data_IF_326660180926
#
_entry.id   IF_326660180926
#
_cell.length_a   1.000
_cell.length_b   1.000
_cell.length_c   1.000
_cell.angle_alpha   90.00
_cell.angle_beta   90.00
_cell.angle_gamma   90.00
#
_symmetry.space_group_name_H-M   'P 1'
#
loop_
_entity.id
_entity.type
_entity.pdbx_description
1 polymer ?
#
# COMPACT_ATOMS: atom_id res chain seq x y z
N UNK A 1 34.50 15.11 -22.99
CA UNK A 1 33.77 14.63 -23.37
C UNK A 1 32.67 12.74 -22.90
N UNK A 2 33.70 12.91 -21.28
CA UNK A 2 33.56 11.60 -20.37
C UNK A 2 32.22 11.76 -19.17
N UNK A 3 31.98 12.29 -19.15
CA UNK A 3 30.89 13.51 -18.31
C UNK A 3 29.55 13.08 -19.25
N UNK A 4 29.72 13.51 -20.16
CA UNK A 4 28.42 13.86 -21.11
C UNK A 4 27.51 11.96 -20.93
N UNK A 5 28.91 11.19 -21.53
CA UNK A 5 28.26 10.54 -22.09
C UNK A 5 28.18 9.47 -20.58
N UNK A 6 28.76 9.42 -19.61
CA UNK A 6 27.90 8.85 -18.13
C UNK A 6 26.49 9.29 -17.47
N UNK A 7 26.30 10.88 -17.48
CA UNK A 7 24.91 11.46 -17.86
C UNK A 7 24.35 11.42 -18.67
N UNK A 8 24.47 10.42 -20.21
CA UNK A 8 23.50 9.86 -20.99
C UNK A 8 23.23 8.70 -20.64
N UNK A 9 24.13 7.62 -19.99
CA UNK A 9 23.96 6.49 -19.37
C UNK A 9 23.39 6.55 -18.24
N UNK A 10 22.93 7.43 -17.25
CA UNK A 10 22.42 7.42 -16.27
C UNK A 10 20.93 7.26 -16.60
N UNK A 11 21.08 8.57 -17.48
CA UNK A 11 19.69 8.78 -17.79
C UNK A 11 18.90 7.65 -18.48
N UNK A 12 19.62 7.07 -19.51
CA UNK A 12 18.72 6.07 -20.24
C UNK A 12 18.36 4.84 -19.15
N UNK A 13 19.30 4.89 -17.83
CA UNK A 13 18.94 3.52 -17.09
C UNK A 13 17.74 4.24 -16.51
N UNK A 14 17.55 5.70 -16.10
CA UNK A 14 15.79 5.89 -15.06
C UNK A 14 15.12 5.66 -16.19
N UNK A 15 15.13 5.98 -17.59
CA UNK A 15 13.98 6.17 -18.18
C UNK A 15 13.34 4.65 -18.26
N UNK A 16 14.62 3.89 -18.44
CA UNK A 16 14.32 2.03 -18.63
C UNK A 16 13.66 1.75 -17.08
N UNK A 17 13.88 2.08 -15.88
CA UNK A 17 13.52 1.87 -14.93
C UNK A 17 12.01 2.49 -14.73
N UNK A 18 11.69 3.73 -15.08
CA UNK A 18 10.46 4.14 -15.63
C UNK A 18 9.51 3.52 -16.09
N UNK A 19 9.97 2.94 -17.34
CA UNK A 19 9.47 2.23 -18.30
C UNK A 19 9.14 0.90 -17.56
N UNK A 20 9.63 0.07 -16.97
CA UNK A 20 9.75 -1.15 -15.91
C UNK A 20 8.25 -1.02 -15.19
N UNK A 21 8.63 0.01 -14.69
CA UNK A 21 7.46 0.26 -13.28
C UNK A 21 6.02 0.28 -14.05
N UNK A 22 6.02 0.94 -15.09
CA UNK A 22 4.72 1.33 -16.17
C UNK A 22 4.20 0.03 -16.68
N UNK A 23 5.19 -0.78 -17.67
CA UNK A 23 5.03 -2.53 -17.54
C UNK A 23 4.36 -3.44 -16.60
N UNK A 24 5.28 -3.29 -15.48
CA UNK A 24 5.08 -4.42 -14.36
C UNK A 24 3.22 -3.84 -13.67
N UNK A 25 2.70 -2.55 -13.67
CA UNK A 25 1.30 -2.13 -13.43
C UNK A 25 0.48 -3.02 -14.25
N UNK A 26 0.71 -2.52 -16.09
CA UNK A 26 0.09 -2.84 -16.83
C UNK A 26 -0.36 -4.95 -16.54
N UNK A 27 0.82 -5.12 -16.12
CA UNK A 27 0.55 -6.43 -15.75
C UNK A 27 -0.14 -7.16 -14.77
N UNK A 28 0.06 -6.54 -13.99
CA UNK A 28 -1.37 -6.76 -12.64
C UNK A 28 -2.55 -5.98 -12.79
N UNK A 29 -2.48 -5.56 -14.14
CA UNK A 29 -4.08 -5.29 -14.48
C UNK A 29 -4.43 -3.86 -14.35
N UNK A 30 -3.38 -2.86 -14.31
CA UNK A 30 -3.57 -1.33 -14.23
C UNK A 30 -3.55 -0.88 -15.64
N UNK A 31 -4.71 -0.13 -15.84
CA UNK A 31 -5.04 0.14 -17.06
C UNK A 31 -3.72 1.27 -17.50
N UNK A 32 -3.40 1.76 -18.79
CA UNK A 32 -2.47 2.54 -19.26
C UNK A 32 -3.12 3.81 -19.06
N UNK A 33 -4.34 4.31 -19.62
CA UNK A 33 -5.34 5.37 -19.10
C UNK A 33 -4.44 5.92 -17.83
N UNK A 34 -4.98 4.96 -16.56
CA UNK A 34 -4.64 4.41 -14.98
C UNK A 34 -2.99 4.97 -14.31
N UNK A 35 -2.09 4.34 -15.46
CA UNK A 35 -0.93 4.31 -14.86
C UNK A 35 -0.36 5.60 -14.13
N UNK A 36 -0.36 6.47 -14.81
CA UNK A 36 0.29 7.95 -14.66
C UNK A 36 -0.25 8.48 -13.19
N UNK A 37 -1.60 8.48 -13.09
CA UNK A 37 -1.97 9.09 -11.73
C UNK A 37 -1.67 8.42 -10.79
N UNK A 38 -1.80 6.97 -10.64
CA UNK A 38 -1.51 5.73 -9.77
C UNK A 38 0.05 5.58 -9.40
N UNK A 39 0.91 6.25 -10.49
CA UNK A 39 2.23 6.42 -10.15
C UNK A 39 2.33 7.62 -9.21
N UNK A 40 1.39 8.72 -9.62
CA UNK A 40 2.05 10.23 -9.35
C UNK A 40 1.21 10.13 -7.96
N UNK A 41 0.42 9.82 -7.50
CA UNK A 41 -0.36 9.28 -5.60
C UNK A 41 0.52 8.45 -5.13
N UNK A 42 0.95 7.53 -5.88
CA UNK A 42 1.48 6.48 -4.91
C UNK A 42 2.77 7.57 -4.78
N UNK A 43 3.81 8.27 -5.55
CA UNK A 43 5.22 8.87 -5.25
C UNK A 43 4.95 10.09 -4.23
N UNK A 44 3.72 10.77 -4.32
CA UNK A 44 3.54 11.62 -3.46
C UNK A 44 3.29 11.07 -2.17
N UNK A 45 2.57 9.85 -1.70
CA UNK A 45 2.85 8.94 -0.61
C UNK A 45 3.86 8.45 -0.21
N UNK A 46 4.39 7.87 -0.71
CA UNK A 46 5.67 7.46 -0.33
C UNK A 46 6.28 8.88 0.28
N UNK A 47 6.78 9.84 -0.41
CA UNK A 47 7.52 10.78 0.03
C UNK A 47 6.91 11.31 1.22
N UNK A 48 5.57 11.20 1.48
CA UNK A 48 5.01 11.70 2.74
C UNK A 48 5.47 10.91 3.72
N UNK A 49 5.51 9.60 3.35
CA UNK A 49 5.36 8.52 4.69
C UNK A 49 7.07 8.29 5.09
N UNK A 50 7.90 8.38 3.88
CA UNK A 50 9.34 9.07 4.47
C UNK A 50 9.94 10.00 5.23
N UNK A 51 8.91 11.18 4.80
CA UNK A 51 9.01 12.50 5.89
C UNK A 51 8.74 12.65 7.49
N UNK A 52 7.99 11.46 7.48
CA UNK A 52 7.27 11.47 8.58
C UNK A 52 8.00 10.58 9.68
N UNK A 53 9.19 9.94 8.98
CA UNK A 53 9.93 8.91 9.19
C UNK A 53 11.15 9.63 9.56
N UNK A 54 11.67 11.21 9.15
CA UNK A 54 12.32 12.01 9.73
C UNK A 54 13.29 11.42 8.00
N UNK A 55 13.46 10.80 7.47
CA UNK A 55 14.49 10.80 6.26
C UNK A 55 14.22 11.64 5.39
N UNK A 56 15.59 11.92 4.71
CA UNK A 56 15.41 13.22 4.33
C UNK A 56 15.63 12.75 2.95
N UNK A 57 14.93 13.25 1.77
CA UNK A 57 14.65 12.91 0.62
C UNK A 57 15.62 14.03 -0.22
N UNK A 58 16.79 13.01 -0.03
CA UNK A 58 18.12 13.48 -0.79
C UNK A 58 18.44 12.78 -2.17
N UNK A 59 17.50 12.06 -2.48
CA UNK A 59 17.42 11.11 -3.81
C UNK A 59 17.82 10.02 -3.63
N UNK A 60 18.31 9.21 -2.06
CA UNK A 60 18.91 7.84 -2.04
C UNK A 60 18.02 7.00 -1.73
N UNK A 61 16.46 7.14 -1.31
CA UNK A 61 15.51 6.51 -1.05
C UNK A 61 14.80 6.74 -2.50
N UNK A 62 14.81 6.16 -3.58
CA UNK A 62 13.58 6.34 -4.54
C UNK A 62 12.62 5.29 -4.52
N UNK A 63 11.13 5.73 -4.60
CA UNK A 63 10.25 4.38 -4.94
C UNK A 63 10.16 4.37 -6.51
N UNK A 64 10.75 3.30 -6.07
CA UNK A 64 11.31 2.26 -7.94
C UNK A 64 10.16 0.99 -7.98
N UNK A 65 10.80 -0.22 -9.12
CA UNK A 65 9.30 -1.09 -9.35
C UNK A 65 10.06 -2.18 -8.15
N UNK A 66 10.79 -2.28 -7.55
CA UNK A 66 11.38 -2.84 -6.43
C UNK A 66 10.14 -3.00 -5.25
N UNK A 67 9.91 -1.72 -4.32
CA UNK A 67 8.97 -0.81 -3.94
C UNK A 67 8.03 -1.41 -4.22
N UNK A 68 7.27 -0.97 -5.08
CA UNK A 68 5.78 -1.78 -5.97
C UNK A 68 6.05 -3.06 -5.66
N UNK A 69 6.77 -3.86 -6.65
CA UNK A 69 6.48 -5.25 -6.50
C UNK A 69 7.07 -6.28 -4.73
N UNK A 70 7.19 -5.08 -3.96
CA UNK A 70 7.32 -5.58 -2.51
C UNK A 70 5.74 -6.02 -1.77
N UNK A 71 4.82 -4.50 -2.37
CA UNK A 71 3.53 -4.48 -1.55
C UNK A 71 2.86 -5.73 -2.39
N UNK A 72 2.91 -5.41 -3.80
CA UNK A 72 2.19 -6.51 -4.54
C UNK A 72 2.25 -8.20 -4.09
N UNK A 73 3.45 -8.43 -4.11
CA UNK A 73 3.69 -9.71 -3.48
C UNK A 73 3.24 -10.00 -2.00
N UNK A 74 3.58 -9.16 -1.38
CA UNK A 74 2.55 -9.00 0.29
C UNK A 74 1.42 -9.36 0.18
N UNK A 75 0.43 -8.17 -1.03
CA UNK A 75 -0.51 -8.32 -0.85
C UNK A 75 -1.31 -10.34 -1.69
N UNK A 76 -0.73 -10.26 -2.54
CA UNK A 76 -0.96 -11.95 -3.19
C UNK A 76 -0.91 -12.78 -2.27
N UNK A 77 0.51 -12.86 -0.92
CA UNK A 77 0.95 -13.72 0.31
C UNK A 77 -0.95 -13.46 0.88
N UNK A 78 -1.49 -12.64 1.17
CA UNK A 78 -2.65 -12.60 1.79
C UNK A 78 -4.19 -12.53 1.38
N UNK A 79 -4.19 -13.34 0.41
CA UNK A 79 -5.57 -14.34 -0.45
C UNK A 79 -5.70 -12.65 -1.23
N UNK A 80 -5.13 -11.94 -1.65
CA UNK A 80 -5.91 -10.70 -2.82
C UNK A 80 -5.49 -11.19 -4.10
N UNK A 81 -6.62 -11.72 -5.11
CA UNK A 81 -6.19 -12.70 -5.94
C UNK A 81 -5.72 -11.68 -7.19
N UNK A 82 -4.65 -12.19 -7.56
CA UNK A 82 -4.50 -11.26 -9.34
C UNK A 82 -5.08 -10.54 -10.17
N UNK A 83 -6.41 -10.96 -10.28
CA UNK A 83 -7.59 -10.44 -11.03
C UNK A 83 -7.69 -9.33 -9.82
N UNK A 84 -7.87 -9.33 -9.07
CA UNK A 84 -8.42 -7.77 -8.45
C UNK A 84 -7.28 -6.80 -8.36
N UNK A 85 -6.06 -7.28 -8.03
CA UNK A 85 -5.05 -6.29 -7.75
C UNK A 85 -4.85 -4.63 -8.90
N UNK A 86 -5.21 -5.06 -9.81
CA UNK A 86 -5.18 -3.96 -10.73
C UNK A 86 -6.57 -3.19 -10.19
N UNK A 87 -7.88 -3.52 -9.83
CA UNK A 87 -8.92 -2.71 -9.30
C UNK A 87 -8.49 -1.70 -8.12
N UNK A 88 -7.80 -2.98 -7.06
CA UNK A 88 -7.58 -2.11 -5.77
C UNK A 88 -6.43 -1.49 -5.75
N UNK A 89 -5.68 -1.35 -7.12
CA UNK A 89 -4.12 -0.27 -7.08
C UNK A 89 -4.73 1.17 -7.57
N UNK A 90 -5.69 0.87 -8.59
CA UNK A 90 -6.57 1.79 -9.19
C UNK A 90 -7.45 2.89 -7.98
N UNK A 91 -8.43 2.02 -7.35
CA UNK A 91 -9.18 2.77 -6.30
C UNK A 91 -8.15 3.00 -5.40
N UNK A 92 -7.20 2.74 -4.88
CA UNK A 92 -6.06 3.21 -3.91
C UNK A 92 -4.97 2.96 -3.69
N UNK A 93 -4.40 4.05 -5.05
CA UNK A 93 -2.86 3.90 -5.03
C UNK A 93 -1.93 4.05 -4.30
N UNK A 94 -1.95 4.20 -3.17
CA UNK A 94 -1.56 4.57 -2.04
C UNK A 94 -0.72 3.88 -1.48
N UNK A 95 -1.76 2.75 -1.59
CA UNK A 95 -1.54 1.50 -1.06
C UNK A 95 0.11 1.20 -1.68
N UNK A 96 0.68 1.47 -2.15
CA UNK A 96 1.70 0.60 -3.40
C UNK A 96 2.69 1.67 -2.58
N UNK A 97 2.99 2.70 -2.14
CA UNK A 97 3.92 3.72 -0.98
C UNK A 97 4.21 2.85 0.41
N UNK A 98 3.36 2.39 0.92
CA UNK A 98 3.26 1.46 2.56
C UNK A 98 3.82 0.79 2.74
N UNK A 99 5.10 0.98 3.53
CA UNK A 99 5.62 -0.36 4.43
C UNK A 99 5.18 -1.71 4.64
N UNK A 100 5.78 -2.74 4.16
CA UNK A 100 5.35 -3.82 4.45
C UNK A 100 5.06 -4.68 5.93
N UNK A 101 6.92 -4.16 6.49
CA UNK A 101 7.56 -4.47 7.42
C UNK A 101 6.38 -3.50 8.98
N UNK A 102 6.78 -2.41 8.68
CA UNK A 102 6.16 -1.76 9.95
C UNK A 102 4.63 -1.22 9.30
N UNK A 103 3.79 -1.33 8.51
CA UNK A 103 2.68 -0.83 8.49
C UNK A 103 1.47 -2.06 7.45
N UNK A 104 1.86 -2.79 6.31
CA UNK A 104 0.70 -3.11 6.05
C UNK A 104 0.44 -4.60 6.99
N UNK A 105 2.09 -5.32 7.11
CA UNK A 105 1.89 -6.83 8.27
C UNK A 105 1.31 -6.60 9.42
N UNK A 106 1.58 -5.30 10.17
CA UNK A 106 1.25 -5.04 11.77
C UNK A 106 -0.03 -5.15 11.55
N UNK A 107 -0.97 -4.51 10.26
CA UNK A 107 -2.24 -4.22 10.28
C UNK A 107 -3.54 -5.66 10.07
N UNK A 108 -2.65 -6.04 8.60
CA UNK A 108 -3.30 -7.74 8.81
C UNK A 108 -3.09 -8.45 10.41
N UNK A 109 -1.93 -8.25 11.15
CA UNK A 109 -1.81 -9.01 11.96
C UNK A 109 -2.77 -9.00 13.38
N UNK A 110 -2.69 -7.47 13.42
CA UNK A 110 -3.70 -6.94 14.34
C UNK A 110 -5.14 -7.61 14.03
N UNK A 111 -5.68 -7.72 13.08
CA UNK A 111 -7.14 -7.35 12.38
C UNK A 111 -6.86 -9.30 12.67
N UNK A 112 -6.86 -9.89 12.55
CA UNK A 112 -6.62 -11.58 13.04
C UNK A 112 -6.50 -12.12 14.58
N UNK A 113 -5.45 -11.58 14.96
CA UNK A 113 -5.18 -11.56 16.80
C UNK A 113 -6.22 -10.83 17.32
N UNK A 114 -6.40 -9.83 17.00
CA UNK A 114 -6.94 -8.72 18.02
C UNK A 114 -8.11 -8.65 17.71
N UNK A 115 -8.70 -8.59 16.82
CA UNK A 115 -9.94 -8.58 16.18
C UNK A 115 -11.04 -9.77 15.83
N UNK A 116 -9.88 -10.65 15.50
CA UNK A 116 -10.35 -12.00 15.61
C UNK A 116 -10.92 -12.62 13.71
N UNK A 117 -10.75 -11.38 12.66
CA UNK A 117 -11.32 -11.65 11.68
C UNK A 117 -10.18 -12.51 10.79
N UNK A 118 -10.79 -13.17 9.83
CA UNK A 118 -9.59 -14.13 9.30
C UNK A 118 -9.17 -13.50 8.41
N UNK A 119 -7.54 -14.06 7.84
CA UNK A 119 -7.20 -13.58 6.36
C UNK A 119 -7.86 -13.56 5.60
N UNK A 120 -8.66 -14.59 5.18
CA UNK A 120 -9.55 -14.96 3.83
C UNK A 120 -10.95 -13.24 3.94
N UNK A 121 -11.52 -13.28 5.30
CA UNK A 121 -12.69 -12.40 5.25
C UNK A 121 -12.47 -11.32 4.98
N UNK A 122 -10.75 -10.39 6.13
CA UNK A 122 -10.58 -9.37 5.37
C UNK A 122 -9.80 -9.11 4.15
N UNK A 123 -9.26 -9.88 3.02
CA UNK A 123 -9.06 -9.70 2.11
C UNK A 123 -10.35 -9.34 1.04
N UNK A 124 -11.46 -10.67 1.63
CA UNK A 124 -12.44 -10.18 1.15
C UNK A 124 -13.49 -8.65 1.39
N UNK A 125 -12.87 -8.23 2.47
CA UNK A 125 -13.52 -6.57 2.60
C UNK A 125 -12.37 -5.47 2.11
N UNK A 126 -11.31 -5.58 2.21
CA UNK A 126 -10.23 -4.66 1.59
C UNK A 126 -10.37 -4.89 -0.03
N UNK A 127 -10.76 -5.84 -1.04
CA UNK A 127 -11.07 -6.15 -1.93
C UNK A 127 -12.35 -5.19 -2.77
N UNK A 128 -13.41 -4.80 -1.53
CA UNK A 128 -14.75 -4.24 -1.71
C UNK A 128 -13.91 -2.89 -1.52
N UNK A 129 -13.34 -3.07 -0.64
CA UNK A 129 -12.84 -1.57 0.19
C UNK A 129 -11.19 -1.44 0.54
N UNK A 130 -10.75 -0.95 -0.63
CA UNK A 130 -9.52 -0.65 -0.81
C UNK A 130 -8.51 0.13 0.34
N UNK A 131 -9.03 1.33 0.43
CA UNK A 131 -9.19 2.39 1.29
C UNK A 131 -9.24 1.36 2.83
N UNK A 132 -9.02 0.61 3.39
CA UNK A 132 -9.20 0.05 4.62
C UNK A 132 -7.61 -0.42 4.70
N UNK A 133 -6.71 -0.33 3.64
CA UNK A 133 -5.27 -0.72 3.96
C UNK A 133 -4.60 0.44 4.07
N UNK A 134 -5.28 1.76 4.23
CA UNK A 134 -4.60 3.26 5.30
C UNK A 134 -4.84 2.71 6.47
N UNK A 135 -5.79 2.41 7.10
CA UNK A 135 -5.88 2.26 8.54
C UNK A 135 -4.03 1.44 9.24
N UNK A 136 -3.87 2.39 10.34
CA UNK A 136 -2.84 2.01 11.11
C UNK A 136 -2.74 1.19 12.07
N UNK A 137 -2.63 -0.01 11.95
CA UNK A 137 -3.09 -0.80 13.67
C UNK A 137 -2.83 0.22 15.03
N UNK A 138 -1.68 0.38 15.18
CA UNK A 138 -1.33 1.48 16.19
C UNK A 138 -1.65 2.66 16.72
N UNK A 139 -2.42 3.45 15.70
CA UNK A 139 -2.46 5.01 15.45
C UNK A 139 -4.21 5.05 15.66
N UNK A 140 -4.31 4.59 14.15
CA UNK A 140 -6.49 4.31 14.61
C UNK A 140 -6.83 3.43 14.49
N UNK A 141 -6.55 2.20 14.30
CA UNK A 141 -7.42 0.98 14.83
C UNK A 141 -7.47 0.63 16.42
N UNK A 142 -5.80 0.65 17.09
CA UNK A 142 -6.59 0.35 18.23
C UNK A 142 -7.14 1.36 19.19
N UNK A 143 -6.81 2.59 18.41
CA UNK A 143 -7.27 3.47 19.50
C UNK A 143 -9.19 4.14 19.69
N UNK A 144 -9.40 3.89 18.05
CA UNK A 144 -10.84 3.40 17.63
C UNK A 144 -11.97 1.99 18.64
N UNK A 145 -11.01 0.54 18.44
CA UNK A 145 -11.20 -0.24 19.14
C UNK A 145 -11.48 0.20 21.14
N UNK A 146 -10.43 0.69 21.31
CA UNK A 146 -10.23 0.97 22.68
C UNK A 146 -11.34 1.96 22.98
N UNK A 147 -11.70 2.96 22.15
CA UNK A 147 -12.49 3.54 22.72
C UNK A 147 -14.34 3.39 22.24
N UNK A 148 -14.15 2.35 21.41
CA UNK A 148 -15.55 1.55 21.69
C UNK A 148 -15.79 0.46 22.56
N UNK A 149 -14.70 0.04 22.89
CA UNK A 149 -14.63 -1.16 24.12
C UNK A 149 -15.02 -0.19 25.13
N UNK A 150 -14.62 1.28 25.59
CA UNK A 150 -14.50 1.70 26.63
C UNK A 150 -16.10 2.02 26.97
N UNK A 151 -16.64 2.38 26.00
CA UNK A 151 -18.40 2.87 25.77
C UNK A 151 -19.47 1.64 25.91
N UNK A 152 -18.42 0.29 26.13
CA UNK A 152 -19.29 -0.93 26.74
C UNK A 152 -19.63 -2.14 25.41
N UNK A 153 -19.05 -1.48 24.33
CA UNK A 153 -18.95 -2.28 23.05
C UNK A 153 -18.71 -3.56 23.38
N UNK A 154 -19.17 -4.47 22.78
CA UNK A 154 -18.53 -5.81 22.64
C UNK A 154 -17.20 -5.96 21.65
N UNK A 155 -16.55 -7.08 21.80
CA UNK A 155 -15.72 -7.26 20.64
C UNK A 155 -16.32 -7.68 19.42
N UNK A 156 -17.63 -8.02 19.69
CA UNK A 156 -18.43 -9.00 18.38
C UNK A 156 -18.62 -7.44 17.33
N UNK A 157 -19.69 -6.42 18.56
CA UNK A 157 -19.73 -5.17 18.42
C UNK A 157 -18.91 -4.00 17.09
N UNK A 158 -18.12 -4.30 17.61
CA UNK A 158 -16.53 -3.76 17.48
C UNK A 158 -16.54 -4.28 16.10
N UNK A 159 -15.99 -5.05 15.82
CA UNK A 159 -15.84 -5.70 14.76
C UNK A 159 -17.02 -5.51 13.42
N UNK A 160 -18.41 -5.52 13.73
CA UNK A 160 -19.07 -5.08 13.16
C UNK A 160 -19.34 -4.05 12.91
N UNK A 161 -19.13 -2.88 13.51
CA UNK A 161 -18.59 -1.38 13.11
C UNK A 161 -17.61 -1.21 12.47
N UNK A 162 -16.58 -1.69 12.42
CA UNK A 162 -15.62 -1.48 11.56
C UNK A 162 -15.91 -2.02 10.33
N UNK A 163 -16.38 -3.02 10.23
CA UNK A 163 -16.46 -4.20 8.57
C UNK A 163 -17.88 -2.93 7.85
N UNK A 164 -18.79 -2.51 8.48
CA UNK A 164 -19.66 -1.72 7.83
C UNK A 164 -19.52 -0.26 7.69
N UNK A 165 -18.75 0.23 8.71
CA UNK A 165 -18.57 1.77 8.46
C UNK A 165 -17.24 2.03 8.25
N UNK A 166 -16.52 1.54 8.23
CA UNK A 166 -14.53 1.90 7.58
C UNK A 166 -14.47 1.00 5.82
#
# INVERSE_FOLDING_TARGET
PGRQVEQRKFRMEREKESIGIYEYLETIGVAKSAALRVMSQATMQFEAERAKMGMTLDGSVKFDENEVRKVVEFLQSRDIREQQLGGLITNFPSVLAYDVETRLEPLFVYVEKELGITGTDFAKEVQRRPSLLGLRADENLAKMVGYLESTGSTREEVVEYLMKTL
#
